data_IF_371128313118
#
_entry.id   IF_371128313118
#
_cell.length_a   1.000
_cell.length_b   1.000
_cell.length_c   1.000
_cell.angle_alpha   90.00
_cell.angle_beta   90.00
_cell.angle_gamma   90.00
#
_symmetry.space_group_name_H-M   'P 1'
#
loop_
_entity.id
_entity.type
_entity.pdbx_description
1 polymer ?
#
# COMPACT_ATOMS: atom_id res chain seq x y z
N UNK A 1 -13.22 16.68 -25.92
CA UNK A 1 -14.04 16.18 -24.36
C UNK A 1 -12.76 16.19 -23.91
N UNK A 2 -12.39 16.89 -22.48
CA UNK A 2 -11.87 16.88 -21.67
C UNK A 2 -12.20 16.84 -20.11
N UNK A 3 -11.21 15.55 -19.44
CA UNK A 3 -11.58 15.22 -18.04
C UNK A 3 -10.75 15.69 -17.46
N UNK A 4 -10.98 15.79 -15.90
CA UNK A 4 -10.08 15.84 -14.67
C UNK A 4 -10.07 14.85 -13.86
N UNK A 5 -8.93 14.44 -12.89
CA UNK A 5 -8.97 13.77 -12.37
C UNK A 5 -8.34 14.38 -10.95
N UNK A 6 -9.21 14.07 -9.74
CA UNK A 6 -8.59 15.10 -8.19
C UNK A 6 -8.59 13.85 -7.84
N UNK A 7 -7.27 13.14 -7.10
CA UNK A 7 -6.83 11.44 -6.26
C UNK A 7 -6.25 12.00 -5.20
N UNK A 8 -6.02 11.43 -4.03
CA UNK A 8 -5.18 11.21 -3.26
C UNK A 8 -4.28 9.53 -3.42
N UNK A 9 -4.75 9.18 -4.40
CA UNK A 9 -4.61 7.76 -4.44
C UNK A 9 -2.84 7.77 -5.35
N UNK A 10 -1.73 6.92 -4.76
CA UNK A 10 -2.54 5.46 -3.85
C UNK A 10 -2.65 5.51 -2.60
N UNK A 11 -2.90 6.71 -1.82
CA UNK A 11 -2.40 6.94 -0.51
C UNK A 11 -4.39 7.05 0.07
N UNK A 12 -4.75 7.14 -0.76
CA UNK A 12 -6.82 7.55 -0.65
C UNK A 12 -7.12 6.39 -1.64
N UNK A 13 -8.03 5.88 -1.27
CA UNK A 13 -9.38 5.49 -2.21
C UNK A 13 -10.14 6.20 -3.05
N UNK A 14 -10.92 7.45 -2.83
CA UNK A 14 -11.39 8.37 -3.24
C UNK A 14 -10.49 8.79 -4.54
N UNK A 15 -11.73 8.98 -5.90
CA UNK A 15 -11.05 8.91 -6.92
C UNK A 15 -12.04 9.82 -7.65
N UNK A 16 -12.02 11.31 -7.98
CA UNK A 16 -13.50 11.78 -8.27
C UNK A 16 -12.65 12.88 -10.07
N UNK A 17 -13.65 12.02 -10.74
CA UNK A 17 -13.41 12.34 -12.12
C UNK A 17 -14.39 13.12 -12.53
N UNK A 18 -14.19 14.53 -13.24
CA UNK A 18 -14.90 15.39 -14.04
C UNK A 18 -14.84 15.71 -15.03
N UNK A 19 -16.00 15.84 -15.94
CA UNK A 19 -16.15 16.14 -17.33
C UNK A 19 -16.31 17.35 -17.35
N UNK A 20 -15.11 18.38 -17.57
CA UNK A 20 -14.72 19.56 -17.67
C UNK A 20 -15.07 20.24 -19.00
N UNK A 21 -14.77 19.58 -19.81
CA UNK A 21 -15.56 20.17 -21.09
C UNK A 21 -16.19 18.73 -22.63
N UNK A 22 -16.92 18.97 -23.19
CA UNK A 22 -17.59 18.20 -24.60
C UNK A 22 -17.48 19.28 -25.73
N UNK A 23 -16.55 19.11 -26.37
CA UNK A 23 -17.01 19.90 -27.42
C UNK A 23 -17.50 19.48 -28.44
N UNK A 24 -18.73 19.96 -28.39
CA UNK A 24 -19.60 19.81 -29.85
C UNK A 24 -21.37 20.83 -29.66
N UNK A 25 -21.92 20.41 -30.42
CA UNK A 25 -22.57 21.61 -30.38
C UNK A 25 -23.78 21.29 -28.65
N UNK A 26 -24.09 20.62 -28.52
CA UNK A 26 -24.49 19.94 -27.71
C UNK A 26 -24.23 19.90 -25.88
N UNK A 27 -22.77 20.05 -25.83
CA UNK A 27 -21.98 20.17 -24.52
C UNK A 27 -22.41 18.37 -23.82
N UNK A 28 -22.29 17.81 -24.71
CA UNK A 28 -22.99 15.61 -24.70
C UNK A 28 -22.28 15.00 -25.68
N UNK A 29 -22.28 13.82 -24.74
CA UNK A 29 -21.76 12.87 -26.13
C UNK A 29 -22.39 11.49 -25.41
N UNK A 30 -22.50 10.59 -26.18
CA UNK A 30 -22.77 9.65 -25.48
C UNK A 30 -21.91 8.02 -25.42
N UNK A 31 -21.17 7.54 -24.47
CA UNK A 31 -20.25 6.98 -24.48
C UNK A 31 -19.92 6.08 -23.25
N UNK A 32 -19.42 5.02 -23.38
CA UNK A 32 -18.86 4.07 -22.07
C UNK A 32 -17.85 4.79 -21.18
N UNK A 33 -17.76 5.12 -20.25
CA UNK A 33 -16.69 5.17 -19.06
C UNK A 33 -16.23 4.17 -18.71
N UNK A 34 -15.22 3.24 -18.71
CA UNK A 34 -14.88 2.03 -17.80
C UNK A 34 -13.85 2.00 -16.56
N UNK A 35 -14.65 2.41 -15.76
CA UNK A 35 -13.66 2.28 -14.54
C UNK A 35 -13.25 0.87 -13.96
N UNK A 36 -11.81 1.31 -13.31
CA UNK A 36 -11.44 0.06 -13.00
C UNK A 36 -11.51 -0.39 -11.62
N UNK A 37 -11.78 -1.87 -11.19
CA UNK A 37 -12.01 -2.24 -9.92
C UNK A 37 -10.64 -2.92 -9.78
N UNK A 38 -9.61 -2.58 -9.22
CA UNK A 38 -8.65 -3.46 -8.95
C UNK A 38 -9.13 -4.67 -7.73
N UNK A 39 -8.34 -5.92 -8.18
CA UNK A 39 -9.01 -7.36 -7.55
C UNK A 39 -9.25 -7.02 -6.27
N UNK A 40 -8.17 -6.40 -5.80
CA UNK A 40 -7.50 -5.91 -3.86
C UNK A 40 -8.55 -5.02 -3.44
N UNK A 41 -9.46 -4.52 -4.05
CA UNK A 41 -10.09 -3.93 -3.79
C UNK A 41 -10.95 -4.52 -2.62
N UNK A 42 -11.94 -5.73 -3.32
CA UNK A 42 -12.69 -6.61 -2.54
C UNK A 42 -14.83 -5.70 -2.78
N UNK A 43 -14.21 -4.16 -2.81
CA UNK A 43 -15.79 -3.80 -3.47
C UNK A 43 -15.38 -2.75 -3.57
N UNK A 44 -16.44 -1.69 -3.68
CA UNK A 44 -16.22 -0.23 -4.26
C UNK A 44 -17.81 0.19 -4.43
N UNK A 45 -17.56 1.77 -3.94
CA UNK A 45 -18.90 2.51 -4.07
C UNK A 45 -18.88 3.75 -5.49
N UNK A 46 -19.52 3.88 -6.27
CA UNK A 46 -19.37 5.03 -7.36
C UNK A 46 -20.82 5.64 -7.54
N UNK A 47 -20.91 6.88 -7.54
CA UNK A 47 -21.40 7.85 -7.74
C UNK A 47 -21.73 9.04 -8.76
N UNK A 48 -22.38 9.03 -9.17
CA UNK A 48 -22.87 9.58 -10.36
C UNK A 48 -23.14 11.56 -9.99
N UNK A 49 -22.97 12.34 -9.84
CA UNK A 49 -23.42 13.78 -9.36
C UNK A 49 -23.76 13.93 -8.31
N UNK A 50 -23.24 13.16 -6.87
CA UNK A 50 -23.40 12.97 -5.73
C UNK A 50 -24.86 11.84 -5.49
N UNK A 51 -25.23 10.94 -6.35
CA UNK A 51 -25.96 9.73 -6.39
C UNK A 51 -25.45 8.59 -6.32
N UNK A 52 -25.60 7.58 -5.45
CA UNK A 52 -25.34 6.17 -5.13
C UNK A 52 -25.51 5.85 -6.62
N UNK A 53 -24.65 5.11 -7.70
CA UNK A 53 -25.11 4.31 -8.47
C UNK A 53 -25.00 2.80 -9.02
N UNK A 54 -25.47 1.89 -8.91
CA UNK A 54 -25.44 0.45 -8.92
C UNK A 54 -24.49 -0.26 -10.28
N UNK A 55 -23.83 -0.60 -10.51
CA UNK A 55 -22.66 -1.25 -11.43
C UNK A 55 -22.37 -2.10 -11.22
N UNK A 56 -22.14 -3.18 -12.02
CA UNK A 56 -21.98 -4.37 -12.42
C UNK A 56 -20.23 -4.54 -13.04
N UNK A 57 -19.20 -4.94 -11.99
CA UNK A 57 -18.37 -4.73 -12.93
C UNK A 57 -18.59 -6.28 -13.54
N UNK A 58 -17.73 -6.15 -14.91
CA UNK A 58 -17.29 -6.60 -15.87
C UNK A 58 -15.55 -6.92 -16.51
N UNK A 59 -14.98 -7.56 -16.17
CA UNK A 59 -13.79 -8.11 -16.07
C UNK A 59 -12.82 -7.48 -15.58
N UNK A 60 -12.95 -7.03 -14.32
CA UNK A 60 -12.29 -5.91 -13.59
C UNK A 60 -12.74 -4.46 -14.00
N UNK A 61 -13.76 -4.10 -14.71
CA UNK A 61 -14.67 -2.63 -14.59
C UNK A 61 -15.56 -2.57 -14.94
N UNK A 62 -16.20 -1.55 -14.39
CA UNK A 62 -17.52 -0.77 -14.39
C UNK A 62 -17.56 0.17 -15.69
N UNK A 63 -18.26 -0.89 -16.75
CA UNK A 63 -18.83 -0.11 -17.74
C UNK A 63 -20.12 1.06 -17.48
N UNK A 64 -19.77 1.86 -17.55
CA UNK A 64 -20.71 3.24 -17.36
C UNK A 64 -21.06 4.14 -18.82
N UNK A 65 -22.48 2.99 -19.18
CA UNK A 65 -23.09 3.64 -20.32
C UNK A 65 -23.85 4.82 -20.23
N UNK A 66 -23.55 6.24 -20.70
CA UNK A 66 -24.46 7.23 -20.43
C UNK A 66 -24.22 8.19 -21.46
N UNK A 67 -25.33 9.22 -21.97
CA UNK A 67 -25.08 10.60 -22.41
C UNK A 67 -24.36 11.31 -21.09
N UNK A 68 -23.51 11.22 -20.89
CA UNK A 68 -22.71 12.71 -20.72
C UNK A 68 -22.40 13.89 -20.47
N UNK A 69 -22.60 14.87 -19.97
CA UNK A 69 -22.32 16.38 -20.20
C UNK A 69 -21.34 17.02 -19.68
N UNK A 70 -20.39 18.58 -20.33
CA UNK A 70 -19.94 19.19 -19.12
C UNK A 70 -20.43 19.38 -17.87
N UNK A 71 -19.83 19.12 -16.82
CA UNK A 71 -20.09 19.33 -15.63
C UNK A 71 -20.42 18.06 -14.57
N UNK A 72 -20.84 17.21 -15.19
CA UNK A 72 -20.76 15.71 -15.14
C UNK A 72 -19.97 15.09 -14.06
N UNK A 73 -19.90 14.99 -12.64
CA UNK A 73 -18.74 14.36 -11.94
C UNK A 73 -19.15 12.98 -11.45
N UNK A 74 -18.27 12.30 -11.44
CA UNK A 74 -17.85 10.94 -11.57
C UNK A 74 -17.06 10.32 -10.18
N UNK A 75 -17.71 9.95 -9.02
CA UNK A 75 -16.82 9.55 -7.83
C UNK A 75 -16.72 8.13 -7.92
N UNK A 76 -15.92 7.60 -7.24
CA UNK A 76 -15.22 6.27 -7.18
C UNK A 76 -14.58 6.07 -5.92
N UNK A 77 -15.03 5.04 -5.27
CA UNK A 77 -14.27 4.83 -3.50
C UNK A 77 -13.83 3.70 -3.59
N UNK A 78 -12.88 3.62 -3.48
CA UNK A 78 -11.89 1.94 -3.09
C UNK A 78 -11.36 1.20 -2.10
N UNK A 79 -11.81 0.53 -1.19
CA UNK A 79 -11.70 0.66 0.35
C UNK A 79 -10.15 0.08 0.29
N UNK A 80 -9.25 1.46 0.84
CA UNK A 80 -7.57 0.34 1.30
C UNK A 80 -7.88 -0.49 2.56
N UNK A 81 -8.32 -1.82 2.65
CA UNK A 81 -7.77 -2.58 3.40
C UNK A 81 -6.30 -3.36 3.13
N UNK A 82 -5.73 -3.57 4.52
CA UNK A 82 -4.71 -4.39 4.72
C UNK A 82 -4.63 -5.99 4.74
N UNK A 83 -3.70 -6.13 3.72
CA UNK A 83 -4.04 -7.33 2.81
C UNK A 83 -2.34 -8.41 3.28
N UNK A 84 -2.77 -9.19 3.49
CA UNK A 84 -1.11 -10.30 3.15
C UNK A 84 -1.15 -11.34 1.83
N UNK A 85 -0.15 -10.89 1.45
CA UNK A 85 0.45 -12.03 0.36
C UNK A 85 1.39 -12.76 0.80
N UNK A 86 1.21 -14.03 0.32
CA UNK A 86 1.74 -15.03 0.71
C UNK A 86 2.89 -14.91 -0.57
N UNK A 87 4.13 -15.18 -0.44
CA UNK A 87 5.28 -15.03 -1.48
C UNK A 87 5.86 -16.41 -1.64
N UNK A 88 5.76 -17.15 -3.04
CA UNK A 88 6.16 -18.62 -3.40
C UNK A 88 7.39 -18.90 -2.71
N UNK A 89 8.57 -17.55 -2.68
CA UNK A 89 9.91 -17.87 -1.96
C UNK A 89 9.48 -18.05 -0.25
N UNK A 90 8.21 -18.01 0.17
CA UNK A 90 8.00 -18.44 1.55
C UNK A 90 8.17 -16.82 2.43
N UNK A 91 7.28 -17.10 3.47
CA UNK A 91 6.95 -15.73 3.90
C UNK A 91 5.62 -14.90 3.59
N UNK A 92 5.41 -13.63 3.65
CA UNK A 92 4.37 -12.78 3.54
C UNK A 92 4.97 -11.04 3.50
N UNK A 93 3.98 -10.64 2.24
CA UNK A 93 4.26 -9.59 2.01
C UNK A 93 3.09 -8.55 2.62
N UNK A 94 3.09 -7.20 3.22
CA UNK A 94 1.65 -6.46 3.35
C UNK A 94 1.69 -4.95 3.04
N UNK A 95 0.24 -5.80 2.61
CA UNK A 95 -0.07 -4.33 1.39
C UNK A 95 -1.53 -3.56 1.84
N UNK A 96 -1.48 -2.79 1.50
CA UNK A 96 -2.80 -1.42 1.53
C UNK A 96 -3.48 -0.75 0.12
N UNK A 97 -4.12 -1.36 -0.59
CA UNK A 97 -4.53 -0.91 -1.66
C UNK A 97 -3.15 -1.74 -2.68
N UNK A 98 -2.69 -0.73 -3.82
CA UNK A 98 -1.70 -1.28 -4.98
C UNK A 98 -0.38 -0.89 -3.72
N UNK A 99 -0.04 -0.40 -2.71
CA UNK A 99 0.87 -0.64 -2.49
C UNK A 99 1.35 -1.26 -0.98
N UNK A 100 2.97 -1.58 -1.76
CA UNK A 100 3.63 -2.29 -0.92
C UNK A 100 3.94 -2.02 0.55
N UNK A 101 4.07 -2.41 1.97
CA UNK A 101 4.49 -1.90 3.01
C UNK A 101 5.90 -2.74 3.53
N UNK A 102 6.72 -1.59 3.96
CA UNK A 102 7.59 -1.89 4.60
C UNK A 102 7.83 -1.49 5.63
N UNK A 103 8.74 -2.54 6.50
CA UNK A 103 9.48 -1.68 8.08
C UNK A 103 10.74 -1.00 7.50
N UNK A 104 10.64 0.36 7.85
CA UNK A 104 11.47 1.28 7.75
C UNK A 104 12.79 0.88 8.59
N UNK A 105 13.99 0.81 8.30
CA UNK A 105 15.16 0.30 9.23
C UNK A 105 15.64 1.47 9.43
N UNK A 106 16.01 2.18 10.51
CA UNK A 106 17.10 3.04 11.08
C UNK A 106 18.50 2.47 10.78
N UNK A 107 19.15 3.74 9.94
CA UNK A 107 20.65 3.14 9.05
C UNK A 107 21.59 4.57 9.98
N UNK A 108 22.68 3.76 10.15
CA UNK A 108 23.77 4.72 9.90
C UNK A 108 24.66 4.88 8.69
N UNK A 109 24.61 6.33 8.59
CA UNK A 109 25.56 6.35 6.86
C UNK A 109 26.56 6.60 7.29
N UNK A 110 27.58 6.01 6.25
CA UNK A 110 28.80 5.78 6.37
C UNK A 110 29.65 5.93 5.15
N UNK A 111 30.41 7.05 5.00
CA UNK A 111 31.29 7.59 3.62
C UNK A 111 32.28 6.10 2.85
N UNK A 112 31.70 5.17 2.38
CA UNK A 112 32.34 3.96 1.96
C UNK A 112 33.77 4.41 1.15
N UNK A 113 33.58 5.67 -0.13
CA UNK A 113 34.84 5.55 -0.89
C UNK A 113 34.08 7.65 -1.28
N UNK A 114 35.86 8.00 -1.90
CA UNK A 114 34.93 9.25 -2.13
C UNK A 114 34.90 10.65 -1.47
N UNK A 115 34.40 11.78 -2.22
CA UNK A 115 34.49 12.73 -1.26
C UNK A 115 33.24 13.39 -2.15
N UNK A 116 32.50 14.14 -1.07
CA UNK A 116 30.96 14.82 -0.63
C UNK A 116 31.66 15.92 -1.85
N UNK A 117 29.97 16.25 -2.73
CA UNK A 117 28.88 15.29 -2.79
C UNK A 117 29.18 14.34 -3.63
N UNK A 118 30.00 13.76 -4.00
CA UNK A 118 30.24 12.69 -4.89
C UNK A 118 30.80 11.09 -4.23
N UNK A 119 30.69 10.93 -3.04
CA UNK A 119 30.78 9.74 -2.43
C UNK A 119 29.79 9.17 -2.54
N UNK A 120 30.67 7.76 -2.65
CA UNK A 120 29.91 6.32 -1.85
C UNK A 120 29.28 5.88 -0.56
N UNK A 121 28.15 5.90 -0.42
CA UNK A 121 27.83 5.63 1.06
C UNK A 121 26.95 4.35 1.27
N UNK A 122 27.78 3.66 2.58
CA UNK A 122 27.35 2.35 3.11
C UNK A 122 25.89 2.64 4.31
N UNK A 123 24.81 2.37 4.05
CA UNK A 123 23.94 2.07 5.55
C UNK A 123 23.88 0.84 6.17
N UNK A 124 24.13 0.88 7.24
CA UNK A 124 24.26 -0.06 8.01
C UNK A 124 23.10 -0.30 9.11
N UNK A 125 22.36 -1.00 9.17
CA UNK A 125 21.37 -1.18 10.26
C UNK A 125 21.59 -0.89 11.41
N UNK A 126 20.73 0.19 12.61
CA UNK A 126 20.87 0.42 13.98
C UNK A 126 19.57 0.29 14.64
N UNK A 127 18.73 -0.40 13.83
CA UNK A 127 17.20 -0.77 14.65
C UNK A 127 16.96 -1.96 14.44
N UNK A 128 16.09 -2.78 15.57
CA UNK A 128 15.69 -3.83 15.04
C UNK A 128 14.48 -3.81 13.85
N UNK A 129 15.28 -5.50 12.69
CA UNK A 129 14.65 -5.94 11.59
C UNK A 129 13.68 -6.94 12.30
N UNK A 130 13.71 -7.57 12.97
CA UNK A 130 14.01 -9.25 12.69
C UNK A 130 12.38 -9.20 13.33
N UNK A 131 11.10 -9.05 12.52
CA UNK A 131 10.04 -9.46 12.74
C UNK A 131 8.98 -9.84 11.93
N UNK A 132 8.54 -10.94 12.61
CA UNK A 132 7.17 -11.70 11.72
C UNK A 132 5.47 -11.31 11.71
N UNK A 133 4.87 -11.39 10.93
CA UNK A 133 3.71 -11.51 10.89
C UNK A 133 2.63 -12.50 11.29
N UNK A 134 1.62 -12.14 11.93
CA UNK A 134 0.52 -12.44 12.86
C UNK A 134 -0.93 -12.00 11.70
N UNK A 135 -1.08 -12.90 10.60
CA UNK A 135 -2.32 -12.86 9.93
C UNK A 135 -3.42 -12.06 10.94
N UNK A 136 -3.91 -12.54 11.87
CA UNK A 136 -4.65 -12.41 13.04
C UNK A 136 -4.79 -10.73 13.57
N UNK A 137 -3.54 -10.42 14.05
CA UNK A 137 -3.39 -8.86 13.86
C UNK A 137 -3.79 -8.25 12.67
N UNK A 138 -3.79 -8.51 11.81
CA UNK A 138 -4.52 -7.67 10.98
C UNK A 138 -5.42 -6.79 11.00
N UNK A 139 -6.22 -7.71 11.36
CA UNK A 139 -7.92 -6.98 11.75
C UNK A 139 -7.58 -5.70 12.65
N UNK A 140 -6.64 -5.79 13.78
CA UNK A 140 -6.15 -4.92 14.72
C UNK A 140 -5.69 -3.87 14.09
N UNK A 141 -5.35 -4.33 12.80
CA UNK A 141 -4.47 -3.03 12.44
C UNK A 141 -5.07 -1.22 12.02
N UNK A 142 -3.94 -0.52 12.35
CA UNK A 142 -4.38 0.82 12.49
C UNK A 142 -4.10 1.66 11.29
N UNK A 143 -4.59 2.04 10.09
CA UNK A 143 -4.48 3.16 9.19
C UNK A 143 -4.63 4.33 9.69
N UNK A 144 -3.20 5.12 9.77
CA UNK A 144 -3.51 6.69 9.18
C UNK A 144 -2.87 7.26 8.04
N UNK A 145 -3.85 7.73 7.46
CA UNK A 145 -3.50 8.85 5.86
C UNK A 145 -3.79 10.25 6.18
N UNK A 146 -2.56 10.66 5.29
CA UNK A 146 -2.96 11.96 5.00
C UNK A 146 -2.50 12.51 3.40
N UNK A 147 -2.80 13.91 3.18
CA UNK A 147 -2.85 13.77 1.63
C UNK A 147 -1.23 14.04 1.78
N UNK A 148 -0.61 13.71 0.49
CA UNK A 148 0.65 13.58 0.30
C UNK A 148 0.96 15.18 -0.24
N UNK A 149 2.64 15.35 0.19
CA UNK A 149 3.23 16.51 0.26
C UNK A 149 4.03 16.69 -1.28
N UNK A 150 4.59 17.87 -1.35
CA UNK A 150 5.29 17.68 -3.00
C UNK A 150 5.94 16.72 -2.97
N UNK A 151 6.94 15.56 -2.26
CA UNK A 151 7.11 14.53 -2.57
C UNK A 151 6.39 13.64 -2.26
N UNK A 152 5.73 12.98 -2.77
CA UNK A 152 4.84 11.98 -2.49
C UNK A 152 4.73 10.87 -1.34
N UNK A 153 6.40 10.43 -1.71
CA UNK A 153 7.43 8.94 -1.07
C UNK A 153 8.38 9.75 -0.35
N UNK A 154 8.16 10.74 0.42
CA UNK A 154 9.13 11.39 1.22
C UNK A 154 9.43 10.43 2.76
N UNK A 155 10.27 10.33 2.94
CA UNK A 155 10.66 9.33 4.18
C UNK A 155 10.56 9.69 5.51
N UNK A 156 10.36 11.22 5.87
CA UNK A 156 10.11 11.72 6.99
C UNK A 156 8.60 12.27 7.13
N UNK A 157 7.52 12.36 6.00
CA UNK A 157 6.10 12.59 5.90
C UNK A 157 5.42 11.40 5.03
N UNK A 158 5.71 10.50 5.41
CA UNK A 158 5.04 9.13 4.72
C UNK A 158 3.24 9.48 4.94
N UNK A 159 2.29 9.48 3.61
CA UNK A 159 1.05 9.76 3.47
C UNK A 159 0.13 8.74 4.09
N UNK A 160 0.50 7.52 4.27
CA UNK A 160 -0.23 6.08 4.78
C UNK A 160 1.27 5.99 5.73
N UNK A 161 0.61 5.39 6.72
CA UNK A 161 1.04 4.76 8.11
C UNK A 161 0.19 3.29 8.42
N UNK A 162 0.82 2.57 8.83
CA UNK A 162 0.41 1.00 9.19
C UNK A 162 0.90 0.65 10.17
N UNK A 163 0.02 0.69 11.66
CA UNK A 163 0.66 0.09 13.07
C UNK A 163 0.08 -1.05 12.79
N UNK A 164 0.81 -1.66 13.18
CA UNK A 164 0.60 -3.56 13.34
C UNK A 164 1.63 -4.34 14.37
N UNK A 165 0.91 -5.06 14.80
CA UNK A 165 1.50 -5.47 16.54
C UNK A 165 2.26 -7.04 15.57
N UNK A 166 3.71 -7.20 15.66
CA UNK A 166 4.41 -8.13 15.54
C UNK A 166 4.94 -8.67 15.95
N UNK A 167 5.45 -10.20 16.22
CA UNK A 167 5.88 -11.03 17.02
C UNK A 167 7.68 -10.85 16.18
N UNK A 168 8.33 -10.74 17.53
CA UNK A 168 10.25 -10.60 17.51
C UNK A 168 10.67 -12.37 16.55
N UNK A 169 11.41 -12.27 15.88
CA UNK A 169 12.25 -13.08 15.30
C UNK A 169 13.66 -13.74 16.37
N UNK A 170 13.45 -14.34 16.62
CA UNK A 170 15.36 -14.45 17.25
C UNK A 170 16.20 -14.27 15.93
N UNK A 171 17.71 -13.41 16.01
CA UNK A 171 18.55 -13.78 15.32
C UNK A 171 19.09 -15.26 14.75
N UNK A 172 19.07 -16.16 15.92
CA UNK A 172 19.75 -17.53 15.46
C UNK A 172 18.75 -17.85 14.48
N UNK A 173 16.99 -17.87 14.38
CA UNK A 173 16.43 -17.98 13.20
C UNK A 173 16.08 -17.33 12.43
N UNK A 174 16.46 -15.75 11.91
CA UNK A 174 16.74 -15.19 10.89
C UNK A 174 17.96 -13.73 10.96
N UNK A 175 19.28 -14.74 10.61
CA UNK A 175 20.38 -13.79 10.71
C UNK A 175 20.84 -13.04 9.68
N UNK A 176 21.41 -12.03 10.00
CA UNK A 176 22.12 -11.13 8.73
C UNK A 176 23.05 -12.44 7.86
N UNK A 177 23.22 -11.84 6.64
CA UNK A 177 24.17 -12.52 5.98
C UNK A 177 24.34 -11.99 4.77
N UNK A 178 25.94 -11.59 4.53
CA UNK A 178 26.49 -10.51 3.95
C UNK A 178 25.80 -9.01 3.94
N UNK A 179 25.65 -8.63 5.22
CA UNK A 179 24.82 -6.92 5.63
C UNK A 179 23.51 -7.22 4.58
N UNK A 180 23.12 -8.07 5.03
CA UNK A 180 21.11 -8.41 4.39
C UNK A 180 20.93 -9.09 5.47
N UNK A 181 19.52 -9.26 5.08
CA UNK A 181 18.73 -10.33 6.17
C UNK A 181 18.90 -11.51 5.01
N UNK A 182 19.09 -12.62 6.07
CA UNK A 182 19.21 -13.96 5.33
C UNK A 182 18.04 -14.69 4.56
N UNK A 183 17.69 -15.92 4.13
CA UNK A 183 16.68 -16.26 4.13
C UNK A 183 15.54 -16.46 5.38
N UNK A 184 14.07 -15.68 4.49
CA UNK A 184 13.12 -15.72 5.25
C UNK A 184 12.72 -17.10 6.17
N UNK A 185 12.60 -17.32 7.30
CA UNK A 185 12.64 -18.19 8.24
C UNK A 185 11.03 -19.04 8.00
N UNK A 186 10.94 -20.56 7.98
CA UNK A 186 9.48 -20.76 8.20
C UNK A 186 8.62 -20.56 9.07
N UNK A 187 7.31 -20.79 8.95
CA UNK A 187 6.46 -20.13 9.91
C UNK A 187 6.78 -20.67 11.44
N UNK A 188 6.72 -19.74 12.13
CA UNK A 188 6.95 -20.77 13.63
C UNK A 188 5.92 -20.54 14.49
N UNK A 189 5.96 -20.72 15.96
CA UNK A 189 4.73 -20.05 17.11
C UNK A 189 5.59 -19.02 18.06
N UNK A 190 5.01 -17.84 18.13
CA UNK A 190 5.33 -16.87 18.70
C UNK A 190 3.93 -16.45 19.63
N UNK A 191 4.36 -16.11 21.36
CA UNK A 191 3.36 -15.77 22.18
C UNK A 191 2.44 -14.70 22.13
N UNK A 192 1.40 -14.34 22.00
CA UNK A 192 0.98 -12.72 21.29
C UNK A 192 1.25 -11.93 22.19
N UNK A 193 1.83 -12.06 24.00
CA UNK A 193 2.08 -10.99 24.83
C UNK A 193 3.71 -10.64 24.44
N UNK A 194 4.39 -11.37 23.57
CA UNK A 194 5.81 -10.63 23.36
C UNK A 194 5.60 -9.48 22.08
N UNK A 195 4.36 -9.40 21.47
CA UNK A 195 4.50 -8.77 20.33
C UNK A 195 4.35 -7.57 20.46
N UNK A 196 4.81 -6.61 19.68
CA UNK A 196 5.16 -5.33 19.77
C UNK A 196 5.03 -4.51 18.47
N UNK A 197 4.10 -3.60 18.53
CA UNK A 197 3.82 -2.17 17.59
C UNK A 197 4.88 -2.21 16.78
N UNK A 198 4.16 -2.30 15.56
CA UNK A 198 5.36 -1.54 14.53
C UNK A 198 5.12 -1.03 13.51
N UNK A 199 5.64 0.28 13.11
CA UNK A 199 5.34 0.97 11.59
C UNK A 199 5.27 0.57 10.47
N UNK A 200 4.74 0.15 9.74
CA UNK A 200 4.73 0.33 8.51
C UNK A 200 4.44 1.12 7.86
N UNK A 201 5.47 1.53 6.48
CA UNK A 201 5.36 2.88 5.77
C UNK A 201 5.26 2.19 4.10
N UNK A 202 4.89 3.06 2.88
CA UNK A 202 5.16 2.44 1.78
C UNK A 202 6.41 2.28 1.07
N UNK A 203 6.68 1.39 0.89
CA UNK A 203 8.42 0.69 0.80
C UNK A 203 9.57 1.97 -0.07
N UNK A 204 8.42 2.69 -0.73
CA UNK A 204 9.29 4.08 -1.86
C UNK A 204 9.52 4.66 -0.62
N UNK A 205 9.05 4.98 0.68
CA UNK A 205 9.35 6.08 1.60
C UNK A 205 10.49 5.55 2.38
N UNK A 206 10.42 3.99 2.68
CA UNK A 206 11.96 4.04 3.27
C UNK A 206 12.88 3.41 2.03
N UNK A 207 14.22 3.98 3.12
CA UNK A 207 15.55 3.86 2.46
C UNK A 207 15.79 3.00 2.66
N UNK A 208 16.34 2.22 4.05
CA UNK A 208 16.96 0.61 4.44
C UNK A 208 15.45 0.09 5.32
N UNK A 209 15.22 -1.04 5.01
CA UNK A 209 13.77 -2.03 4.63
C UNK A 209 13.64 -3.21 4.68
N UNK A 210 12.61 -3.75 5.76
CA UNK A 210 11.98 -5.09 5.09
C UNK A 210 10.66 -4.89 4.94
N UNK A 211 10.45 -6.06 3.71
CA UNK A 211 9.08 -5.91 2.91
C UNK A 211 8.30 -7.29 3.02
N UNK A 212 9.28 -8.22 3.63
CA UNK A 212 9.18 -9.73 3.29
C UNK A 212 9.22 -10.32 4.38
N UNK A 213 8.00 -10.48 5.14
CA UNK A 213 8.29 -11.06 6.31
C UNK A 213 8.16 -12.45 6.62
N UNK A 214 8.60 -13.22 7.61
CA UNK A 214 8.00 -14.51 8.09
C UNK A 214 6.56 -14.23 8.99
N UNK A 215 6.38 -15.50 8.98
CA UNK A 215 4.79 -15.66 9.17
C UNK A 215 4.81 -16.05 11.25
N UNK A 216 3.59 -15.72 11.78
CA UNK A 216 3.49 -16.66 12.81
C UNK A 216 2.30 -18.12 12.83
N UNK A 217 2.49 -18.76 12.81
CA UNK A 217 2.39 -19.97 12.78
C UNK A 217 1.03 -19.81 12.09
N UNK A 218 0.25 -20.29 11.27
CA UNK A 218 -1.44 -20.28 11.35
C UNK A 218 -1.37 -21.62 11.67
N UNK A 219 -2.65 -21.95 12.85
CA UNK A 219 -3.32 -23.41 12.85
C UNK A 219 -3.97 -23.48 11.74
N UNK A 220 -3.90 -24.52 10.88
CA UNK A 220 -4.93 -24.55 9.90
C UNK A 220 -6.00 -25.57 11.12
N UNK A 221 -7.44 -24.24 11.05
CA UNK A 221 -8.52 -25.28 11.14
C UNK A 221 -8.70 -26.61 10.60
N UNK A 222 -8.73 -27.65 11.23
CA UNK A 222 -8.86 -29.25 10.96
C UNK A 222 -10.07 -29.42 10.81
#
# INVERSE_FOLDING_TARGET
>A
MRLREETDYPFDGSIRTQIDAIENETNALDFTLYLRVPQWAGSFECKLNGETISLVPENGYLPMKRVFRAGDIIELVLPLKPRLQIEASGGCTVRVGALLLALPVQSERRVLRGEPPFADYEFLPCSNWRFAVDPNELSSAVIERRSPGKTPFADDSPPLVLRLKMAPVPEKNWPMVRHSAGPVPPPFAAAPETYTEQTLIPYGCARLRIAQFPIVKIEEEK
#
